data_IF_673346189781
#
_entry.id   IF_673346189781
#
_cell.length_a   1.000
_cell.length_b   1.000
_cell.length_c   1.000
_cell.angle_alpha   90.00
_cell.angle_beta   90.00
_cell.angle_gamma   90.00
#
_symmetry.space_group_name_H-M   'P 1'
#
loop_
_entity.id
_entity.type
_entity.pdbx_description
1 polymer ?
#
# COMPACT_ATOMS: atom_id res chain seq x y z
N UNK A 1 -19.91 21.65 -14.33
CA UNK A 1 -20.33 20.27 -15.15
C UNK A 1 -21.26 19.10 -14.45
N UNK A 2 -22.40 19.14 -15.31
CA UNK A 2 -23.35 18.36 -14.80
C UNK A 2 -22.83 16.91 -14.70
N UNK A 3 -22.66 16.10 -13.91
CA UNK A 3 -22.60 14.35 -14.00
C UNK A 3 -23.81 13.88 -14.56
N UNK A 4 -23.65 12.94 -15.43
CA UNK A 4 -25.43 12.20 -15.81
C UNK A 4 -25.39 11.27 -15.12
N UNK A 5 -26.49 10.66 -14.80
CA UNK A 5 -27.38 10.08 -13.71
C UNK A 5 -26.35 8.15 -14.24
N UNK A 6 -25.97 8.10 -15.34
CA UNK A 6 -25.36 7.41 -15.93
C UNK A 6 -24.11 6.62 -14.75
N UNK A 7 -23.25 8.24 -14.65
CA UNK A 7 -22.28 8.52 -13.53
C UNK A 7 -22.55 7.84 -12.18
N UNK A 8 -24.27 8.50 -11.88
CA UNK A 8 -24.74 8.29 -10.70
C UNK A 8 -24.37 6.80 -10.10
N UNK A 9 -25.06 5.56 -11.06
CA UNK A 9 -25.25 4.31 -10.65
C UNK A 9 -23.37 3.46 -10.44
N UNK A 10 -22.96 4.14 -11.67
CA UNK A 10 -21.50 3.71 -12.08
C UNK A 10 -20.65 4.06 -10.38
N UNK A 11 -20.87 5.26 -10.01
CA UNK A 11 -20.51 6.11 -8.73
C UNK A 11 -20.51 5.10 -7.69
N UNK A 12 -22.09 4.40 -7.14
CA UNK A 12 -22.72 4.15 -6.37
C UNK A 12 -22.17 2.48 -6.17
N UNK A 13 -22.06 2.09 -7.38
CA UNK A 13 -20.90 0.55 -7.79
C UNK A 13 -19.69 0.88 -7.49
N UNK A 14 -19.25 1.67 -7.31
CA UNK A 14 -17.54 2.15 -7.34
C UNK A 14 -17.37 2.17 -6.06
N UNK A 15 -18.42 2.92 -5.25
CA UNK A 15 -18.78 3.11 -3.77
C UNK A 15 -18.59 1.81 -2.64
N UNK A 16 -19.42 1.18 -3.17
CA UNK A 16 -19.40 -0.58 -2.80
C UNK A 16 -18.16 -1.76 -3.15
N UNK A 17 -17.78 -1.22 -4.21
CA UNK A 17 -16.30 -2.25 -4.70
C UNK A 17 -15.10 -2.05 -3.62
N UNK A 18 -15.01 -0.81 -3.71
CA UNK A 18 -13.86 0.48 -3.31
C UNK A 18 -13.10 -0.34 -1.91
N UNK A 19 -13.69 -0.38 -1.17
CA UNK A 19 -13.21 -1.53 0.45
C UNK A 19 -12.58 -2.63 -0.22
N UNK A 20 -13.27 -3.53 -0.90
CA UNK A 20 -12.73 -4.83 -1.53
C UNK A 20 -11.18 -4.74 -2.28
N UNK A 21 -11.76 -4.18 -2.95
CA UNK A 21 -9.96 -3.47 -3.85
C UNK A 21 -9.37 -2.90 -3.01
N UNK A 22 -9.31 -1.95 -1.66
CA UNK A 22 -8.31 -1.39 -1.31
C UNK A 22 -7.78 -2.57 0.08
N UNK A 23 -8.42 -3.38 0.15
CA UNK A 23 -8.49 -4.62 1.07
C UNK A 23 -7.16 -5.71 0.59
N UNK A 24 -7.49 -6.13 -0.61
CA UNK A 24 -6.71 -6.74 -2.15
C UNK A 24 -5.24 -5.95 -1.94
N UNK A 25 -5.11 -4.44 -2.27
CA UNK A 25 -3.92 -3.84 -2.41
C UNK A 25 -3.23 -3.59 -0.97
N UNK A 26 -4.11 -3.77 0.08
CA UNK A 26 -3.32 -4.06 1.17
C UNK A 26 -3.03 -5.25 1.83
N UNK A 27 -3.52 -6.66 1.46
CA UNK A 27 -3.02 -7.68 1.11
C UNK A 27 -1.53 -7.59 0.94
N UNK A 28 -1.41 -7.29 -0.71
CA UNK A 28 -0.54 -7.34 -1.75
C UNK A 28 1.11 -6.58 -1.00
N UNK A 29 0.33 -5.15 0.03
CA UNK A 29 1.69 -4.13 0.43
C UNK A 29 2.54 -5.45 1.60
N UNK A 30 1.67 -5.52 2.33
CA UNK A 30 1.91 -6.58 3.18
C UNK A 30 2.85 -7.51 2.97
N UNK A 31 2.30 -8.42 1.88
CA UNK A 31 2.89 -9.53 1.24
C UNK A 31 4.23 -8.87 1.07
N UNK A 32 4.63 -7.66 0.05
CA UNK A 32 5.94 -7.10 -0.18
C UNK A 32 6.76 -7.00 0.91
N UNK A 33 6.44 -6.55 2.34
CA UNK A 33 6.66 -5.97 3.62
C UNK A 33 7.40 -7.47 4.02
N UNK A 34 6.73 -8.72 3.92
CA UNK A 34 7.19 -9.82 4.15
C UNK A 34 8.34 -10.19 3.44
N UNK A 35 8.24 -10.42 2.15
CA UNK A 35 9.19 -10.43 1.67
C UNK A 35 10.23 -10.21 1.79
N UNK A 36 10.33 -8.80 1.81
CA UNK A 36 11.43 -7.01 2.45
C UNK A 36 12.16 -6.92 1.29
N UNK A 37 12.90 -6.03 1.81
CA UNK A 37 13.96 -5.10 0.82
C UNK A 37 15.06 -4.62 1.24
N UNK A 38 16.07 -4.92 0.50
CA UNK A 38 17.50 -4.50 0.61
C UNK A 38 17.86 -2.66 0.63
N UNK A 39 18.49 -2.00 1.55
CA UNK A 39 18.94 -0.71 1.68
C UNK A 39 20.33 -0.30 1.82
N UNK A 40 20.50 1.13 1.37
CA UNK A 40 21.77 1.28 1.12
C UNK A 40 21.98 2.04 2.61
N UNK A 41 23.57 1.68 3.47
CA UNK A 41 23.46 2.19 4.46
C UNK A 41 24.01 3.27 4.58
N UNK A 42 23.79 4.46 5.35
CA UNK A 42 23.32 6.22 5.28
C UNK A 42 24.89 6.24 5.87
N UNK A 43 25.63 7.46 4.44
CA UNK A 43 26.96 8.11 5.26
C UNK A 43 28.59 7.39 4.66
N UNK A 44 28.32 5.82 4.07
CA UNK A 44 29.45 5.16 3.73
C UNK A 44 30.09 5.51 2.55
N UNK A 45 31.17 6.36 2.30
CA UNK A 45 32.04 7.56 1.59
C UNK A 45 33.23 6.69 0.94
N UNK A 46 33.12 4.99 1.31
CA UNK A 46 34.08 4.25 0.79
C UNK A 46 33.60 3.33 -0.05
N UNK A 47 34.74 3.08 -0.74
CA UNK A 47 34.35 2.16 -2.17
C UNK A 47 33.53 0.73 -1.94
N UNK A 48 33.23 0.48 -1.18
CA UNK A 48 32.49 -0.44 -1.04
C UNK A 48 31.10 -0.22 -0.52
N UNK A 49 29.39 -0.26 -1.28
CA UNK A 49 28.27 -0.27 -1.14
C UNK A 49 27.92 -1.33 0.14
N UNK A 50 27.83 -0.77 1.47
CA UNK A 50 26.85 -1.86 2.31
C UNK A 50 25.67 -1.58 2.37
N UNK A 51 24.90 -3.05 2.19
CA UNK A 51 23.73 -2.86 2.01
C UNK A 51 23.44 -2.99 3.06
N UNK A 52 21.34 -3.34 4.27
CA UNK A 52 21.38 -3.94 5.59
C UNK A 52 19.76 -4.29 4.50
N UNK A 53 19.51 -5.55 5.24
CA UNK A 53 17.54 -5.97 4.65
C UNK A 53 16.95 -5.43 5.61
N UNK A 54 15.57 -5.82 5.56
CA UNK A 54 13.99 -5.23 6.44
C UNK A 54 13.03 -6.22 6.02
N UNK A 55 12.93 -6.73 6.86
CA UNK A 55 11.66 -7.81 6.29
C UNK A 55 10.52 -7.47 7.31
N UNK A 56 9.22 -7.99 7.36
CA UNK A 56 8.14 -8.04 7.75
C UNK A 56 8.04 -9.71 8.50
N UNK A 57 7.66 -10.31 9.46
CA UNK A 57 7.25 -11.30 9.94
C UNK A 57 6.28 -11.92 9.03
N UNK A 58 5.78 -13.23 8.43
CA UNK A 58 4.75 -13.64 8.36
C UNK A 58 3.21 -13.27 8.85
N UNK A 59 3.53 -13.18 10.52
CA UNK A 59 2.30 -13.27 11.35
C UNK A 59 2.14 -11.95 11.49
N UNK A 60 3.06 -10.76 10.82
CA UNK A 60 2.61 -9.19 10.61
C UNK A 60 2.69 -8.53 11.77
N UNK A 61 3.55 -8.80 12.82
CA UNK A 61 4.01 -8.70 14.68
C UNK A 61 5.27 -8.19 14.54
N UNK A 62 6.56 -8.43 13.62
CA UNK A 62 7.72 -7.68 14.23
C UNK A 62 8.28 -7.64 13.26
N UNK A 63 9.01 -6.36 12.60
CA UNK A 63 9.94 -6.27 11.91
C UNK A 63 11.46 -6.97 12.08
N UNK A 64 11.87 -7.35 11.16
CA UNK A 64 13.68 -8.28 11.14
C UNK A 64 14.44 -7.38 10.26
N UNK A 65 15.65 -6.78 11.27
CA UNK A 65 16.37 -6.01 10.13
C UNK A 65 17.80 -6.57 11.00
N UNK A 66 18.79 -6.53 9.78
CA UNK A 66 20.12 -6.91 10.42
C UNK A 66 21.26 -6.47 8.60
N UNK A 67 22.34 -6.25 8.97
CA UNK A 67 23.50 -5.56 7.94
C UNK A 67 23.44 -7.01 6.81
N UNK A 68 23.62 -6.63 5.49
CA UNK A 68 23.97 -7.60 4.31
C UNK A 68 25.54 -8.14 4.26
N UNK A 69 26.43 -9.43 4.34
CA UNK A 69 27.16 -9.19 4.10
C UNK A 69 27.53 -9.18 2.63
N UNK A 70 28.58 -8.99 2.02
CA UNK A 70 28.82 -8.54 0.41
C UNK A 70 28.70 -9.80 -0.27
N UNK A 71 27.84 -10.18 -1.38
CA UNK A 71 27.49 -11.49 -2.00
C UNK A 71 26.00 -11.94 -1.80
N UNK A 72 25.26 -11.66 -0.91
CA UNK A 72 24.13 -12.27 -1.05
C UNK A 72 23.30 -12.65 -1.92
N UNK A 73 23.34 -13.36 -2.89
CA UNK A 73 22.83 -14.04 -3.94
C UNK A 73 21.83 -15.01 -3.88
N UNK A 74 21.15 -15.03 -2.65
CA UNK A 74 19.91 -15.93 -2.08
C UNK A 74 19.07 -14.79 -1.02
N UNK A 75 18.14 -16.09 -0.84
CA UNK A 75 17.04 -15.71 -0.72
C UNK A 75 17.42 -15.05 1.15
N UNK A 76 17.05 -14.15 1.53
CA UNK A 76 17.24 -13.42 3.40
C UNK A 76 16.87 -14.17 4.29
N UNK A 77 17.21 -15.15 4.99
CA UNK A 77 16.90 -15.72 5.61
C UNK A 77 16.50 -14.72 7.65
N UNK A 78 15.35 -15.24 8.38
CA UNK A 78 15.08 -14.46 9.16
C UNK A 78 16.19 -14.82 10.24
N UNK A 79 16.99 -15.70 10.65
CA UNK A 79 17.47 -16.24 11.45
C UNK A 79 19.36 -15.12 11.12
N UNK A 80 19.69 -14.41 9.85
CA UNK A 80 20.68 -13.82 9.53
C UNK A 80 20.71 -11.94 10.18
N UNK A 81 19.05 -12.07 10.27
CA UNK A 81 18.66 -10.62 10.57
C UNK A 81 18.25 -10.79 12.38
N UNK A 82 19.35 -10.44 12.64
CA UNK A 82 19.37 -10.14 14.49
C UNK A 82 19.30 -9.09 15.18
N UNK A 83 18.20 -8.05 14.40
CA UNK A 83 17.61 -6.81 15.28
C UNK A 83 16.13 -6.81 14.89
N UNK A 84 15.31 -6.77 16.19
CA UNK A 84 13.77 -6.95 15.76
C UNK A 84 12.71 -5.77 16.66
N UNK A 85 12.10 -5.16 15.35
CA UNK A 85 11.62 -4.42 16.35
C UNK A 85 9.94 -4.80 16.21
N UNK A 86 8.58 -5.00 17.28
CA UNK A 86 7.45 -4.87 17.44
C UNK A 86 6.82 -4.18 17.03
N UNK A 87 5.70 -4.91 15.76
CA UNK A 87 4.62 -3.48 15.42
C UNK A 87 4.15 -2.93 16.19
N UNK A 88 3.57 -3.65 17.33
CA UNK A 88 2.96 -2.85 18.81
C UNK A 88 4.07 -1.72 19.26
N UNK A 89 5.58 -1.48 18.94
CA UNK A 89 6.07 -0.79 19.65
C UNK A 89 6.10 0.39 18.80
N UNK A 90 6.33 0.37 17.41
CA UNK A 90 6.25 1.72 16.77
C UNK A 90 5.15 2.73 16.86
N UNK A 91 5.91 3.82 17.03
CA UNK A 91 4.88 5.62 17.47
C UNK A 91 4.47 5.79 16.52
N UNK A 92 5.45 6.05 15.54
CA UNK A 92 5.36 6.82 14.17
C UNK A 92 5.60 6.20 12.91
N UNK A 93 5.68 7.01 12.03
CA UNK A 93 6.31 6.75 10.78
C UNK A 93 6.12 7.93 10.32
N UNK A 94 7.95 9.13 9.87
CA UNK A 94 8.40 10.34 9.67
C UNK A 94 8.67 10.00 8.06
N UNK A 95 8.89 11.12 6.63
CA UNK A 95 8.86 10.67 5.83
C UNK A 95 10.30 12.35 5.56
N UNK A 96 11.23 12.19 4.70
CA UNK A 96 11.56 13.37 3.59
C UNK A 96 12.35 14.32 5.49
N UNK A 97 11.88 15.61 5.29
CA UNK A 97 13.02 16.29 6.01
C UNK A 97 12.32 15.97 7.59
N UNK A 98 11.35 15.09 7.97
CA UNK A 98 11.10 15.04 8.99
C UNK A 98 11.88 14.15 10.01
N UNK A 99 12.40 13.47 8.80
CA UNK A 99 13.28 11.95 9.38
C UNK A 99 14.42 12.72 10.07
N UNK A 100 14.81 11.97 11.28
CA UNK A 100 16.23 12.50 11.93
C UNK A 100 17.74 12.68 10.95
N UNK A 101 17.64 11.57 10.35
CA UNK A 101 18.96 11.94 9.90
C UNK A 101 18.71 12.51 8.20
N UNK A 102 17.51 13.39 8.28
CA UNK A 102 17.59 14.52 7.19
C UNK A 102 17.69 15.95 8.07
N UNK A 103 17.70 16.17 8.78
CA UNK A 103 17.82 17.29 9.74
C UNK A 103 19.13 18.36 9.66
N UNK A 104 19.97 17.57 9.59
CA UNK A 104 21.20 18.37 9.13
C UNK A 104 21.62 19.10 8.05
N UNK A 105 22.27 20.81 8.26
CA UNK A 105 22.29 21.71 7.62
C UNK A 105 23.20 21.01 5.96
N UNK A 106 23.44 20.10 6.06
CA UNK A 106 24.85 20.00 5.32
C UNK A 106 24.68 18.86 4.31
N UNK A 107 22.99 18.34 4.84
CA UNK A 107 22.28 17.58 3.61
C UNK A 107 21.59 18.13 2.87
N UNK A 108 20.85 19.08 3.50
CA UNK A 108 19.92 20.10 3.21
C UNK A 108 20.45 20.53 1.41
N UNK A 109 21.97 20.59 1.17
CA UNK A 109 22.23 20.89 -0.08
C UNK A 109 22.53 19.97 -1.34
N UNK A 110 22.57 18.39 -0.77
CA UNK A 110 22.61 17.87 -1.76
C UNK A 110 21.40 16.69 -1.83
N UNK A 111 20.71 16.84 -2.81
CA UNK A 111 19.55 15.58 -3.44
C UNK A 111 18.21 15.81 -2.60
N UNK A 112 17.31 16.44 -3.64
CA UNK A 112 15.95 16.76 -3.30
C UNK A 112 15.45 14.83 -3.66
N UNK A 113 15.87 14.43 -4.43
CA UNK A 113 15.57 12.98 -4.96
C UNK A 113 15.79 12.35 -3.27
N UNK A 114 16.73 12.28 -2.46
CA UNK A 114 17.09 11.30 -1.46
C UNK A 114 16.02 12.00 -0.39
N UNK A 115 15.58 12.88 -0.27
CA UNK A 115 14.41 13.29 0.75
C UNK A 115 13.59 12.76 -0.20
N UNK A 116 12.58 12.48 -1.25
CA UNK A 116 11.65 11.85 -1.85
C UNK A 116 11.68 10.49 -1.68
N UNK A 117 12.67 9.98 -1.06
CA UNK A 117 13.03 8.43 -0.76
C UNK A 117 13.26 7.99 0.81
N UNK A 118 13.52 9.30 1.37
CA UNK A 118 13.33 9.04 3.14
C UNK A 118 12.52 9.01 4.01
N UNK A 119 12.30 7.71 4.60
CA UNK A 119 11.60 7.56 5.73
C UNK A 119 12.24 6.87 7.18
N UNK A 120 11.64 7.29 7.98
CA UNK A 120 11.92 6.48 9.19
C UNK A 120 10.32 6.05 10.31
N UNK A 121 11.48 5.05 10.90
CA UNK A 121 10.14 4.62 12.28
C UNK A 121 10.82 4.66 13.17
N UNK A 122 9.75 5.43 13.89
CA UNK A 122 10.04 5.84 15.12
C UNK A 122 9.37 4.63 16.35
N UNK A 123 10.05 4.27 17.25
CA UNK A 123 9.35 3.00 17.83
C UNK A 123 10.04 2.89 19.37
N UNK A 124 11.02 3.50 19.53
CA UNK A 124 11.51 4.13 21.33
C UNK A 124 11.91 5.53 20.91
N UNK A 125 11.28 6.29 22.23
CA UNK A 125 11.63 7.31 22.61
C UNK A 125 13.26 7.95 21.94
N UNK A 126 14.27 7.25 22.00
CA UNK A 126 15.64 8.09 21.85
C UNK A 126 16.15 6.75 20.36
N UNK A 127 15.29 6.02 20.07
CA UNK A 127 15.50 5.51 18.89
C UNK A 127 14.99 5.53 17.74
N UNK A 128 15.56 5.15 16.34
CA UNK A 128 14.82 5.36 14.92
C UNK A 128 15.33 4.43 13.82
N UNK A 129 14.29 3.87 13.27
CA UNK A 129 14.68 2.92 11.96
C UNK A 129 15.19 3.77 10.95
N UNK A 130 16.23 4.24 9.97
CA UNK A 130 15.89 5.13 9.52
C UNK A 130 16.53 4.67 8.18
N UNK A 131 15.95 4.94 6.61
CA UNK A 131 15.58 4.30 5.50
C UNK A 131 15.89 5.33 4.05
N UNK A 132 16.58 4.83 3.65
CA UNK A 132 16.68 5.44 1.99
C UNK A 132 15.87 4.13 0.92
N UNK A 133 14.80 4.46 0.57
CA UNK A 133 14.44 3.62 -0.07
C UNK A 133 15.40 3.79 -1.67
N UNK A 134 15.40 2.26 -2.41
CA UNK A 134 16.13 2.08 -3.63
C UNK A 134 15.35 3.01 -4.78
N UNK A 135 14.01 3.52 -4.54
CA UNK A 135 13.24 4.09 -5.65
C UNK A 135 12.43 3.86 -5.35
N UNK A 136 10.95 5.07 -6.51
CA UNK A 136 10.21 5.24 -5.87
C UNK A 136 9.05 4.45 -5.15
N UNK A 137 9.13 3.25 -6.55
CA UNK A 137 8.17 2.16 -5.93
C UNK A 137 8.64 1.84 -4.56
N UNK A 138 9.57 1.38 -4.32
CA UNK A 138 9.84 0.74 -2.94
C UNK A 138 9.35 1.35 -1.45
N UNK A 139 9.63 2.69 -2.35
CA UNK A 139 9.13 3.82 -0.99
C UNK A 139 7.97 4.21 -1.00
N UNK A 140 6.92 3.83 -1.67
CA UNK A 140 5.36 3.74 -1.67
C UNK A 140 5.05 2.21 -1.12
N UNK A 141 6.16 1.30 -1.30
CA UNK A 141 5.19 0.41 -1.43
C UNK A 141 5.43 -0.17 0.74
N UNK A 142 6.95 0.45 0.62
CA UNK A 142 6.97 0.51 2.37
C UNK A 142 6.30 1.49 3.20
N UNK A 143 5.72 3.18 2.50
CA UNK A 143 4.70 3.62 3.73
C UNK A 143 3.33 3.49 3.67
N UNK A 144 2.72 2.58 2.59
CA UNK A 144 1.63 1.92 2.78
C UNK A 144 1.64 1.00 3.12
N UNK A 145 2.70 0.09 3.17
CA UNK A 145 2.75 -1.27 4.24
C UNK A 145 2.75 -0.99 5.52
N UNK A 146 3.78 -0.02 6.24
CA UNK A 146 3.40 0.22 7.18
C UNK A 146 2.20 1.26 8.03
N UNK A 147 1.69 1.62 6.68
CA UNK A 147 0.21 2.41 7.31
C UNK A 147 -1.00 1.68 7.39
N UNK A 148 -0.27 0.64 6.43
CA UNK A 148 -1.68 -0.51 6.55
C UNK A 148 -1.28 -1.52 8.64
N UNK A 149 -0.12 -1.91 8.18
CA UNK A 149 0.09 -2.29 9.53
C UNK A 149 -0.44 -1.41 10.98
N UNK A 150 -0.12 -0.05 11.06
CA UNK A 150 -0.65 0.73 11.72
C UNK A 150 -1.97 0.95 11.73
N UNK A 151 -2.85 0.02 11.44
CA UNK A 151 -4.38 0.70 10.71
C UNK A 151 -4.59 2.50 10.25
N UNK A 152 -3.59 2.80 9.76
CA UNK A 152 -3.67 4.12 8.72
C UNK A 152 -4.05 3.98 7.41
N UNK A 153 -4.63 4.69 6.97
CA UNK A 153 -4.77 4.76 5.13
C UNK A 153 -3.54 4.58 4.17
N UNK A 154 -3.54 3.95 3.36
CA UNK A 154 -2.56 4.29 2.11
C UNK A 154 -2.76 4.84 1.16
N UNK A 155 -1.67 6.21 1.22
CA UNK A 155 -1.64 7.60 0.64
C UNK A 155 -1.09 7.57 -0.37
N UNK A 156 -0.17 6.78 -1.21
CA UNK A 156 1.08 6.88 -2.16
C UNK A 156 0.17 6.78 -3.42
N UNK A 157 0.84 7.50 -4.42
CA UNK A 157 0.76 7.24 -5.96
C UNK A 157 0.25 6.03 -6.24
N UNK A 158 1.24 5.64 -5.58
CA UNK A 158 1.32 3.76 -6.25
C UNK A 158 -0.32 2.73 -6.30
N UNK A 159 -0.67 3.35 -4.69
CA UNK A 159 -2.07 2.81 -4.23
C UNK A 159 -3.37 3.39 -4.93
N UNK A 160 -3.21 4.97 -5.54
CA UNK A 160 -4.28 5.63 -5.98
C UNK A 160 -4.43 4.91 -7.67
N UNK A 161 -3.07 4.50 -8.22
CA UNK A 161 -2.64 3.68 -9.83
C UNK A 161 -3.54 2.28 -9.85
N UNK A 162 -2.70 1.95 -8.11
CA UNK A 162 -3.41 0.28 -8.52
C UNK A 162 -5.10 0.79 -8.39
N UNK A 163 -5.49 1.51 -7.18
CA UNK A 163 -6.98 1.27 -7.28
C UNK A 163 -7.64 1.63 -8.34
N UNK A 164 -7.25 2.61 -9.01
CA UNK A 164 -8.16 3.40 -10.49
C UNK A 164 -7.61 2.00 -11.35
N UNK A 165 -6.78 0.81 -11.55
CA UNK A 165 -6.94 0.46 -12.18
C UNK A 165 -7.36 -1.25 -11.66
N UNK A 166 -7.80 -1.61 -10.90
CA UNK A 166 -8.24 -2.37 -10.53
C UNK A 166 -10.09 -2.86 -10.43
N UNK A 167 -10.63 -1.02 -9.61
CA UNK A 167 -11.64 -0.74 -9.97
C UNK A 167 -12.24 -0.67 -11.47
N UNK A 168 -11.42 -0.22 -12.13
CA UNK A 168 -11.53 0.06 -13.78
C UNK A 168 -12.20 -1.35 -13.90
N UNK A 169 -11.06 -2.14 -13.92
CA UNK A 169 -11.46 -3.76 -14.33
C UNK A 169 -12.28 -4.57 -13.75
N UNK A 170 -12.70 -3.93 -12.65
CA UNK A 170 -13.80 -4.70 -11.64
C UNK A 170 -15.24 -4.39 -12.94
N UNK A 171 -15.36 -2.86 -12.44
CA UNK A 171 -16.21 -2.13 -12.87
C UNK A 171 -16.46 -2.78 -14.43
N UNK A 172 -15.73 -2.87 -15.10
CA UNK A 172 -15.70 -3.61 -16.50
C UNK A 172 -16.34 -4.78 -16.55
N UNK A 173 -16.09 -5.96 -16.03
CA UNK A 173 -16.17 -7.16 -15.57
C UNK A 173 -17.84 -7.16 -14.77
N UNK A 174 -18.30 -6.32 -14.33
CA UNK A 174 -19.68 -6.33 -13.64
C UNK A 174 -20.61 -5.81 -14.84
N UNK A 175 -20.16 -4.82 -15.78
CA UNK A 175 -20.87 -4.39 -16.88
C UNK A 175 -20.85 -4.79 -18.10
N UNK A 176 -20.34 -6.23 -18.46
CA UNK A 176 -20.44 -6.82 -19.50
C UNK A 176 -21.55 -7.45 -19.72
N UNK A 177 -22.94 -7.83 -19.21
CA UNK A 177 -23.86 -7.92 -19.39
C UNK A 177 -24.86 -6.98 -20.08
N UNK A 178 -24.15 -5.73 -19.62
CA UNK A 178 -25.19 -4.64 -20.00
C UNK A 178 -24.35 -3.52 -21.17
N UNK A 179 -23.02 -4.18 -22.15
CA UNK A 179 -22.85 -3.98 -23.90
C UNK A 179 -23.57 -3.36 -24.19
N UNK A 180 -23.69 -2.55 -24.63
CA UNK A 180 -24.55 -2.23 -25.68
C UNK A 180 -25.56 -1.67 -25.46
N UNK A 181 -25.78 -1.67 -24.32
CA UNK A 181 -27.43 -1.72 -23.32
C UNK A 181 -27.69 -0.16 -22.68
N UNK A 182 -28.32 0.90 -23.36
CA UNK A 182 -28.77 2.14 -22.73
C UNK A 182 -29.08 1.90 -21.45
N UNK A 183 -27.77 2.34 -20.45
CA UNK A 183 -28.00 2.47 -18.88
C UNK A 183 -29.38 3.73 -18.68
N UNK A 184 -30.60 3.67 -18.02
CA UNK A 184 -30.83 4.49 -18.01
C UNK A 184 -30.90 5.49 -17.09
N UNK A 185 -31.33 6.79 -16.88
CA UNK A 185 -30.33 7.76 -15.75
C UNK A 185 -31.16 7.72 -14.36
N UNK A 186 -32.41 7.48 -14.43
CA UNK A 186 -32.65 7.50 -13.10
C UNK A 186 -33.41 5.90 -13.30
N UNK A 187 -32.76 5.45 -12.11
CA UNK A 187 -33.72 4.22 -11.73
C UNK A 187 -35.12 3.77 -11.67
N UNK A 188 -35.36 3.10 -12.96
CA UNK A 188 -36.53 2.85 -12.81
C UNK A 188 -37.15 2.28 -12.00
N UNK A 189 -38.70 2.39 -12.10
CA UNK A 189 -39.57 2.33 -10.92
C UNK A 189 -39.77 1.39 -10.43
N UNK A 190 -39.69 0.80 -9.27
CA UNK A 190 -40.30 -0.94 -9.15
C UNK A 190 -41.27 -1.03 -8.93
N UNK A 191 -42.22 -1.38 -9.47
CA UNK A 191 -43.32 -2.51 -9.87
C UNK A 191 -44.12 -2.35 -8.78
N UNK A 192 -45.40 -2.55 -7.91
CA UNK A 192 -45.91 -2.73 -6.88
C UNK A 192 -45.61 -4.31 -6.34
N UNK A 193 -45.87 -5.09 -5.25
CA UNK A 193 -45.87 -6.04 -5.78
C UNK A 193 -46.84 -7.03 -6.06
N UNK A 194 -46.68 -8.32 -5.90
CA UNK A 194 -47.84 -9.21 -7.35
C UNK A 194 -48.98 -9.52 -5.96
N UNK A 195 -50.43 -8.97 -6.69
CA UNK A 195 -51.83 -9.42 -5.67
C UNK A 195 -51.37 -11.03 -5.24
N UNK A 196 -50.91 -11.80 -5.72
CA UNK A 196 -50.85 -13.32 -5.49
C UNK A 196 -49.19 -13.92 -5.87
N UNK A 197 -48.73 -14.79 -4.90
CA UNK A 197 -48.04 -15.51 -4.92
C UNK A 197 -47.85 -16.97 -5.79
N UNK A 198 -48.77 -17.02 -6.45
CA UNK A 198 -49.03 -17.95 -7.71
C UNK A 198 -48.75 -18.36 -8.59
N UNK A 199 -46.88 -18.57 -8.39
CA UNK A 199 -45.89 -18.62 -9.41
C UNK A 199 -46.16 -19.38 -10.69
N UNK A 200 -45.90 -18.25 -11.99
CA UNK A 200 -46.34 -19.43 -13.18
C UNK A 200 -44.88 -20.68 -13.45
N UNK A 201 -44.08 -20.29 -12.82
CA UNK A 201 -43.06 -21.49 -13.08
C UNK A 201 -43.10 -21.93 -11.52
N UNK A 202 -42.53 -23.28 -11.39
CA UNK A 202 -42.37 -24.09 -10.47
C UNK A 202 -40.75 -24.52 -10.24
N UNK A 203 -39.89 -24.03 -9.76
CA UNK A 203 -38.86 -23.96 -9.67
C UNK A 203 -38.98 -25.41 -8.94
N UNK A 204 -38.00 -26.77 -9.39
CA UNK A 204 -38.42 -28.19 -8.96
C UNK A 204 -36.77 -28.41 -8.57
#
# INVERSE_FOLDING_TARGET
>A
MRATAEDFNKVRLREKIQPEILELIKQQRLNRLCEGSSFRKIGNRRRQERFWYCRLALNHKVLHYGDLEDNAQGEVTFESLQEKIPVADIKAIVTGKDCPHMKEKSALKQNKEVLELAFSILYDPDETLNFIAPNKYEYCIWIDGLNALLGKDMSSELTKSDLDTLLSMEMKLRLLDLENIQIPEAPPPIPKEPSSYDFVYHYG
#
